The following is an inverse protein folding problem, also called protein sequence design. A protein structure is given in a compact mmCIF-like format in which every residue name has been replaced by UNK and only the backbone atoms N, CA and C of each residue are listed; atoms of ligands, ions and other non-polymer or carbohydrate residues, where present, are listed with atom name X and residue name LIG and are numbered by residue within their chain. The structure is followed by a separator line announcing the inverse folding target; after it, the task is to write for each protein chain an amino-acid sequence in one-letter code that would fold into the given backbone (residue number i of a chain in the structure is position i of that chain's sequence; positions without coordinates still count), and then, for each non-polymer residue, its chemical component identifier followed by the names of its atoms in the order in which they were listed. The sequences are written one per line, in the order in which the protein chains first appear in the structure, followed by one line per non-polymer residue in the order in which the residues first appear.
data_IF_425682468528
#
_entry.id   IF_425682468528
#
_cell.length_a   1.000
_cell.length_b   1.000
_cell.length_c   1.000
_cell.angle_alpha   90.00
_cell.angle_beta   90.00
_cell.angle_gamma   90.00
#
_symmetry.space_group_name_H-M   'P 1'
#
loop_
_entity.id
_entity.type
_entity.pdbx_description
1 polymer ?
#
# COMPACT_ATOMS: atom_id res chain seq x y z
N UNK A 1 -11.02 25.99 -6.06
CA UNK A 1 -12.22 25.65 -6.77
C UNK A 1 -13.18 27.22 -6.97
N UNK A 2 -13.79 26.98 -7.96
CA UNK A 2 -15.02 28.28 -8.25
C UNK A 2 -15.95 28.15 -7.15
N UNK A 3 -16.71 29.03 -6.70
CA UNK A 3 -17.85 29.14 -5.23
C UNK A 3 -18.69 27.90 -5.36
N UNK A 4 -19.41 28.04 -7.12
CA UNK A 4 -20.70 27.87 -7.38
C UNK A 4 -20.04 25.85 -7.44
N UNK A 5 -19.21 25.57 -7.82
CA UNK A 5 -18.58 24.13 -7.21
C UNK A 5 -18.51 23.34 -6.25
N UNK A 6 -18.93 24.66 -5.16
CA UNK A 6 -18.84 23.87 -3.56
C UNK A 6 -19.98 23.33 -3.11
N UNK A 7 -21.10 23.56 -3.74
CA UNK A 7 -22.27 23.08 -3.64
C UNK A 7 -22.89 21.35 -4.24
N UNK A 8 -21.66 21.42 -5.47
CA UNK A 8 -21.21 19.42 -5.68
C UNK A 8 -20.50 18.75 -5.14
N UNK A 9 -19.48 19.19 -4.15
CA UNK A 9 -18.58 18.29 -3.36
C UNK A 9 -19.11 17.84 -2.25
N UNK A 10 -18.91 16.66 -2.51
CA UNK A 10 -19.41 15.07 -1.51
C UNK A 10 -17.63 15.29 -0.82
N UNK A 11 -17.29 15.30 0.59
CA UNK A 11 -16.40 14.62 1.28
C UNK A 11 -16.73 12.90 1.71
N UNK A 12 -15.71 11.77 0.83
CA UNK A 12 -16.47 10.68 0.76
C UNK A 12 -15.35 9.99 1.96
N UNK A 13 -14.96 11.51 3.05
CA UNK A 13 -14.08 10.72 4.13
C UNK A 13 -12.59 9.85 3.83
N UNK A 14 -11.92 9.55 5.18
CA UNK A 14 -10.55 8.44 4.55
C UNK A 14 -11.23 7.23 4.84
N UNK A 15 -10.35 6.28 3.90
CA UNK A 15 -10.24 4.77 4.20
C UNK A 15 -10.04 4.56 5.33
N UNK A 16 -11.13 3.72 6.02
CA UNK A 16 -10.54 3.17 7.79
C UNK A 16 -9.83 1.71 7.59
N UNK A 17 -9.21 1.76 8.72
CA UNK A 17 -8.06 0.95 8.87
C UNK A 17 -8.69 -0.73 8.42
N UNK A 18 -9.38 -1.03 8.72
CA UNK A 18 -9.99 -2.84 8.33
C UNK A 18 -10.23 -2.77 6.82
N UNK A 19 -10.91 -1.46 6.16
CA UNK A 19 -10.83 -1.63 4.51
C UNK A 19 -9.34 -1.71 4.35
N UNK A 20 -8.30 -0.76 4.50
CA UNK A 20 -7.18 -0.53 4.15
C UNK A 20 -6.32 -1.57 4.48
N UNK A 21 -6.40 -2.72 5.61
CA UNK A 21 -6.08 -4.00 5.70
C UNK A 21 -6.06 -4.90 4.81
N UNK A 22 -7.85 -4.87 4.36
CA UNK A 22 -8.10 -5.85 3.31
C UNK A 22 -7.68 -5.67 1.53
N UNK A 23 -7.45 -4.13 1.36
CA UNK A 23 -7.01 -3.75 0.39
C UNK A 23 -5.39 -4.05 -0.01
N UNK A 24 -4.75 -4.15 0.95
CA UNK A 24 -3.17 -4.35 1.30
C UNK A 24 -3.02 -5.53 1.24
N UNK A 25 -3.82 -6.37 1.86
CA UNK A 25 -3.74 -7.80 1.65
C UNK A 25 -3.89 -8.19 0.16
N UNK A 26 -5.32 -7.93 -0.05
CA UNK A 26 -5.28 -8.07 -2.15
C UNK A 26 -4.14 -7.88 -3.03
N UNK A 27 -3.75 -6.59 -2.38
CA UNK A 27 -2.69 -6.29 -3.38
C UNK A 27 -1.76 -6.86 -3.52
N UNK A 28 -1.22 -6.93 -1.96
CA UNK A 28 0.28 -8.31 -2.00
C UNK A 28 0.17 -9.65 -2.35
N UNK A 29 -1.26 -10.02 -3.08
CA UNK A 29 -1.44 -11.17 -4.00
C UNK A 29 -0.52 -11.41 -5.09
N UNK A 30 -0.64 -9.83 -5.65
CA UNK A 30 0.17 -9.76 -6.65
C UNK A 30 2.09 -9.95 -7.11
N UNK A 31 2.30 -9.66 -5.39
CA UNK A 31 3.97 -10.26 -5.09
C UNK A 31 4.09 -11.58 -5.16
N UNK A 32 4.98 -12.24 -6.65
CA UNK A 32 5.32 -12.84 -6.49
C UNK A 32 5.72 -13.99 -5.93
N UNK A 33 5.50 -15.04 -5.46
CA UNK A 33 5.79 -16.13 -4.76
C UNK A 33 5.48 -15.44 -2.40
N UNK A 34 5.33 -14.18 -2.45
CA UNK A 34 5.00 -13.90 -1.40
C UNK A 34 4.06 -14.89 -0.45
N UNK A 35 3.06 -14.44 -0.95
CA UNK A 35 1.61 -15.02 -0.03
C UNK A 35 2.34 -16.73 -0.14
N UNK A 36 3.16 -17.13 -0.22
CA UNK A 36 3.90 -18.59 -0.15
C UNK A 36 4.52 -18.39 1.43
N UNK A 37 4.60 -17.84 1.68
CA UNK A 37 5.28 -17.69 3.19
C UNK A 37 4.54 -16.90 4.14
N UNK A 38 3.53 -17.58 4.77
CA UNK A 38 2.35 -17.01 5.35
C UNK A 38 3.06 -15.87 6.32
N UNK A 39 4.08 -16.56 7.63
CA UNK A 39 4.84 -15.35 8.30
C UNK A 39 5.37 -14.13 7.79
N UNK A 40 5.79 -14.42 6.66
CA UNK A 40 6.52 -13.01 5.71
C UNK A 40 5.54 -12.10 5.02
N UNK A 41 4.48 -13.08 4.91
CA UNK A 41 3.59 -12.41 3.86
C UNK A 41 2.74 -11.41 5.18
N UNK A 42 2.22 -11.84 6.25
CA UNK A 42 1.84 -11.42 7.14
C UNK A 42 2.76 -9.71 8.23
N UNK A 43 3.67 -10.67 8.25
CA UNK A 43 5.11 -9.20 8.30
C UNK A 43 4.67 -7.93 7.26
N UNK A 44 4.88 -8.63 6.40
CA UNK A 44 4.58 -7.05 5.13
C UNK A 44 3.54 -6.41 5.41
N UNK A 45 2.69 -6.85 5.09
CA UNK A 45 1.59 -6.75 5.91
C UNK A 45 1.28 -5.58 6.72
N UNK A 46 1.61 -5.92 7.98
CA UNK A 46 2.23 -5.09 9.00
C UNK A 46 3.11 -4.08 8.92
N UNK A 47 4.27 -4.14 8.31
CA UNK A 47 5.42 -3.35 8.17
C UNK A 47 4.60 -2.29 7.10
N UNK A 48 3.77 -2.50 5.71
CA UNK A 48 3.28 -1.47 4.91
C UNK A 48 2.60 -1.01 5.80
N UNK A 49 1.64 -1.63 6.19
CA UNK A 49 0.00 -0.29 7.68
C UNK A 49 1.24 0.19 8.42
N UNK A 50 2.18 0.11 9.27
CA UNK A 50 2.87 0.91 10.38
C UNK A 50 3.80 1.73 9.60
N UNK A 51 4.07 1.71 7.73
CA UNK A 51 5.34 2.49 7.27
C UNK A 51 3.62 3.37 7.33
N UNK A 52 2.59 2.96 6.25
CA UNK A 52 1.59 4.07 6.20
C UNK A 52 1.12 5.40 7.18
N UNK A 53 0.95 4.63 8.68
CA UNK A 53 0.59 5.37 9.83
C UNK A 53 1.83 6.48 10.20
N UNK A 54 2.85 5.93 10.30
CA UNK A 54 4.03 6.86 10.12
C UNK A 54 3.76 8.04 9.74
N UNK A 55 4.22 7.75 8.41
CA UNK A 55 4.10 9.21 7.66
C UNK A 55 2.56 9.80 7.45
N UNK A 56 1.50 9.09 7.95
CA UNK A 56 0.45 10.11 8.10
C UNK A 56 0.77 10.54 10.20
N UNK A 57 1.29 10.15 10.38
CA UNK A 57 1.61 11.03 11.80
C UNK A 57 3.09 12.08 11.88
N UNK A 58 3.26 11.99 10.57
CA UNK A 58 4.95 12.77 11.08
C UNK A 58 4.48 13.86 9.88
N UNK A 59 3.12 13.57 8.57
CA UNK A 59 2.92 14.29 7.71
C UNK A 59 1.28 14.77 7.79
N UNK A 60 0.83 14.61 6.47
CA UNK A 60 -0.36 14.98 6.47
C UNK A 60 -1.01 13.40 6.11
N UNK A 61 -2.24 13.21 6.47
CA UNK A 61 -3.19 11.80 6.10
C UNK A 61 -2.88 11.28 4.52
N UNK A 62 -2.79 12.49 3.52
CA UNK A 62 -2.70 12.92 1.97
C UNK A 62 -1.75 12.23 1.83
N UNK A 63 -0.41 11.94 2.46
CA UNK A 63 1.07 11.78 2.22
C UNK A 63 1.48 10.06 1.66
N UNK A 64 0.57 9.53 2.10
CA UNK A 64 0.34 8.29 1.55
C UNK A 64 -0.74 7.75 1.06
N UNK A 65 -0.69 6.66 0.20
CA UNK A 65 -1.69 5.87 -0.20
C UNK A 65 -1.81 4.16 -0.91
N UNK A 66 -2.80 3.92 -0.74
CA UNK A 66 -2.93 2.22 -1.87
C UNK A 66 -2.04 2.41 -2.88
N UNK A 67 -1.36 3.73 -3.99
CA UNK A 67 -0.36 4.15 -4.51
C UNK A 67 0.59 3.60 -4.45
N UNK A 68 1.34 3.60 -2.99
CA UNK A 68 2.32 3.23 -2.69
C UNK A 68 2.88 1.88 -2.33
N UNK A 69 1.87 0.63 -2.32
CA UNK A 69 1.70 -0.28 -1.93
C UNK A 69 1.52 -0.88 -3.12
N UNK A 70 1.22 -0.44 -4.40
CA UNK A 70 0.95 -0.72 -5.66
C UNK A 70 2.69 -0.34 -6.37
N UNK A 71 2.91 0.53 -5.71
CA UNK A 71 5.08 0.91 -6.38
C UNK A 71 5.87 -0.19 -5.48
N UNK A 72 5.11 -0.77 -4.17
CA UNK A 72 5.81 -1.83 -3.15
C UNK A 72 5.93 -3.01 -3.64
N UNK A 73 4.69 -3.25 -4.77
CA UNK A 73 4.54 -4.70 -5.34
C UNK A 73 5.27 -4.62 -6.27
N UNK A 74 5.58 -3.72 -7.49
CA UNK A 74 6.18 -3.76 -8.62
C UNK A 74 7.91 -3.70 -8.20
N UNK A 75 8.59 -2.67 -7.12
CA UNK A 75 9.64 -3.00 -6.56
C UNK A 75 10.15 -4.54 -6.06
N UNK A 76 9.09 -4.67 -5.45
CA UNK A 76 9.22 -5.96 -5.00
C UNK A 76 9.74 -7.49 -5.60
N UNK A 77 8.47 -7.37 -7.09
CA UNK A 77 8.69 -8.57 -7.73
C UNK A 77 9.85 -8.07 -9.02
N UNK A 78 10.19 -6.69 -9.43
CA UNK A 78 11.72 -6.36 -10.00
C UNK A 78 12.74 -6.48 -9.30
N UNK A 79 12.49 -6.36 -7.81
CA UNK A 79 14.01 -6.89 -6.93
C UNK A 79 14.21 -8.91 -7.23
N UNK A 80 12.96 -9.61 -6.82
CA UNK A 80 13.21 -10.77 -6.68
C UNK A 80 13.65 -11.13 -8.26
N UNK A 81 12.93 -10.96 -9.40
CA UNK A 81 13.49 -11.06 -10.92
C UNK A 81 14.96 -10.90 -10.59
N UNK A 82 15.50 -9.74 -10.08
CA UNK A 82 16.85 -9.25 -10.72
C UNK A 82 17.72 -10.06 -9.93
N UNK A 83 17.49 -10.67 -8.45
CA UNK A 83 18.40 -11.77 -8.03
C UNK A 83 18.47 -13.02 -8.58
N UNK A 84 17.10 -13.40 -8.86
CA UNK A 84 17.22 -14.68 -9.50
C UNK A 84 18.24 -14.67 -11.28
N UNK A 85 18.18 -13.46 -11.88
CA UNK A 85 18.36 -13.22 -13.08
C UNK A 85 20.21 -13.51 -12.47
N UNK A 86 20.64 -12.74 -11.32
CA UNK A 86 21.95 -12.65 -11.59
C UNK A 86 22.73 -13.91 -10.96
N UNK A 87 22.03 -14.87 -10.84
CA UNK A 87 22.98 -16.48 -9.98
C UNK A 87 23.37 -16.08 -9.16
N UNK A 88 23.78 -17.28 -8.40
CA UNK A 88 24.54 -17.53 -7.40
C UNK A 88 26.02 -16.76 -7.31
#
# INVERSE_FOLDING_TARGET
MPETMLEYIWDYGYLNETTELDYVKTMLLRCKYLSNFEVIFNLVIQLLLQSQNHFRQIEDASSVSLRDIDRFCRLYNWFLDSICQRGP
#
